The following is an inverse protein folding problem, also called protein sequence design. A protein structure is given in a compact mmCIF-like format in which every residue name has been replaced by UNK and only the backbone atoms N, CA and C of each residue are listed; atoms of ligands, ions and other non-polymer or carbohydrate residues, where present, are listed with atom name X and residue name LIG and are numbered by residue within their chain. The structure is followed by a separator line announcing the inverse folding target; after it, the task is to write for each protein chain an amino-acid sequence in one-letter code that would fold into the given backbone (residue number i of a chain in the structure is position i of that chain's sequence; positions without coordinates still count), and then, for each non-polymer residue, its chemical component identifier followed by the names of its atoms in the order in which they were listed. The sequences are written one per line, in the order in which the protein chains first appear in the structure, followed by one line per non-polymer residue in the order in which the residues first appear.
data_IF_224176600486
#
_entry.id   IF_224176600486
#
_cell.length_a   1.000
_cell.length_b   1.000
_cell.length_c   1.000
_cell.angle_alpha   90.00
_cell.angle_beta   90.00
_cell.angle_gamma   90.00
#
_symmetry.space_group_name_H-M   'P 1'
#
loop_
_entity.id
_entity.type
_entity.pdbx_description
1 polymer ?
#
# COMPACT_ATOMS: atom_id res chain seq x y z
N UNK A 1 7.30 -28.08 -5.88
CA UNK A 1 8.35 -29.32 -6.21
C UNK A 1 7.02 -30.27 -6.11
N UNK A 2 7.19 -30.59 -7.87
CA UNK A 2 7.48 -31.69 -8.27
C UNK A 2 8.28 -32.68 -9.44
N UNK A 3 8.69 -33.42 -9.54
CA UNK A 3 9.11 -34.30 -10.70
C UNK A 3 10.31 -34.09 -11.62
N UNK A 4 10.26 -35.43 -11.86
CA UNK A 4 11.39 -35.88 -13.32
C UNK A 4 12.50 -35.10 -14.69
N UNK A 5 13.32 -35.76 -14.75
CA UNK A 5 13.45 -36.86 -15.04
C UNK A 5 14.34 -37.21 -16.43
N UNK A 6 15.26 -37.56 -16.18
CA UNK A 6 16.82 -37.56 -16.94
C UNK A 6 16.72 -39.02 -17.92
N UNK A 7 16.38 -38.73 -18.95
CA UNK A 7 16.09 -39.99 -20.22
C UNK A 7 16.24 -39.58 -21.05
N UNK A 8 17.44 -39.54 -22.36
CA UNK A 8 17.35 -40.02 -23.67
C UNK A 8 18.89 -40.60 -24.04
N UNK A 9 19.52 -41.39 -24.41
CA UNK A 9 19.18 -42.38 -25.86
C UNK A 9 20.27 -41.94 -26.63
N UNK A 10 20.99 -43.27 -26.89
CA UNK A 10 21.69 -44.11 -28.36
C UNK A 10 20.51 -43.84 -29.23
N UNK A 11 19.80 -43.71 -30.29
CA UNK A 11 21.15 -44.72 -31.47
C UNK A 11 21.36 -44.43 -32.85
N UNK A 12 23.01 -44.99 -33.61
CA UNK A 12 23.14 -44.91 -34.87
C UNK A 12 23.35 -44.32 -35.97
N UNK A 13 23.99 -45.04 -36.37
CA UNK A 13 24.72 -45.53 -37.69
C UNK A 13 24.61 -44.36 -39.60
N UNK A 14 25.85 -43.93 -39.77
CA UNK A 14 25.74 -44.25 -41.17
C UNK A 14 27.29 -44.58 -41.45
N UNK A 15 27.68 -45.50 -42.35
CA UNK A 15 28.05 -45.29 -43.81
C UNK A 15 29.30 -45.16 -43.92
N UNK A 16 30.04 -45.74 -44.68
CA UNK A 16 31.04 -45.23 -45.09
C UNK A 16 31.05 -45.03 -47.27
N UNK A 17 31.63 -44.62 -47.33
CA UNK A 17 31.71 -45.32 -48.52
C UNK A 17 33.44 -45.04 -49.10
N UNK A 18 33.62 -45.94 -50.48
CA UNK A 18 35.08 -46.81 -50.75
C UNK A 18 35.86 -45.76 -51.78
N UNK A 19 37.23 -45.98 -51.20
CA UNK A 19 38.48 -45.19 -52.38
C UNK A 19 38.51 -46.39 -53.37
N UNK A 20 38.36 -46.16 -54.57
CA UNK A 20 38.72 -47.34 -55.68
C UNK A 20 40.25 -46.62 -56.33
N UNK A 21 41.81 -46.85 -55.81
CA UNK A 21 42.65 -46.92 -55.74
C UNK A 21 43.39 -48.12 -55.93
N UNK A 22 42.90 -48.98 -56.82
CA UNK A 22 44.37 -50.44 -57.05
C UNK A 22 43.82 -51.10 -58.46
N UNK A 23 44.23 -50.16 -59.69
CA UNK A 23 43.86 -51.13 -60.45
C UNK A 23 45.08 -50.43 -61.66
N UNK A 24 46.29 -50.20 -61.76
CA UNK A 24 47.01 -49.94 -63.14
C UNK A 24 48.33 -50.96 -62.51
N UNK A 25 48.59 -52.26 -62.64
CA UNK A 25 49.40 -53.19 -62.11
C UNK A 25 48.79 -54.31 -63.38
N UNK A 26 48.73 -54.17 -64.81
CA UNK A 26 48.49 -55.19 -65.59
C UNK A 26 48.15 -54.35 -66.94
N UNK A 27 49.48 -53.59 -67.34
CA UNK A 27 50.00 -54.02 -68.62
C UNK A 27 51.07 -52.93 -69.43
N UNK A 28 52.42 -54.03 -68.58
CA UNK A 28 53.67 -53.82 -68.87
C UNK A 28 54.07 -55.49 -69.29
N UNK A 29 53.43 -55.80 -70.40
CA UNK A 29 54.23 -57.18 -71.37
C UNK A 29 53.70 -57.66 -71.88
N UNK A 30 53.50 -57.04 -73.22
CA UNK A 30 53.43 -57.72 -74.78
C UNK A 30 54.23 -56.70 -75.44
N UNK A 31 54.46 -56.57 -76.88
CA UNK A 31 55.38 -56.16 -77.65
C UNK A 31 56.83 -55.78 -77.57
N UNK A 32 57.06 -56.69 -77.20
CA UNK A 32 58.35 -57.39 -78.07
C UNK A 32 58.33 -58.30 -78.56
N UNK A 33 57.53 -57.94 -79.53
CA UNK A 33 57.70 -59.94 -80.69
C UNK A 33 57.34 -59.09 -82.43
N UNK A 34 58.86 -59.07 -82.94
CA UNK A 34 58.91 -59.29 -84.28
C UNK A 34 59.83 -59.03 -85.08
N UNK A 35 60.40 -59.54 -85.94
CA UNK A 35 61.82 -59.58 -86.88
C UNK A 35 62.94 -59.33 -85.98
N UNK A 36 63.83 -60.10 -86.72
CA UNK A 36 64.55 -60.28 -88.11
C UNK A 36 64.75 -61.82 -88.36
N UNK A 37 63.88 -62.47 -89.75
CA UNK A 37 64.48 -64.08 -89.78
C UNK A 37 64.46 -63.27 -91.12
N UNK A 38 66.31 -63.47 -91.73
CA UNK A 38 66.74 -64.13 -93.02
C UNK A 38 68.37 -64.30 -92.55
N UNK A 39 69.04 -65.22 -93.36
CA UNK A 39 68.73 -66.20 -94.23
C UNK A 39 69.61 -67.62 -94.48
N UNK A 40 68.81 -68.64 -94.50
CA UNK A 40 69.26 -69.32 -95.74
C UNK A 40 70.92 -69.15 -96.26
N UNK A 41 71.69 -70.80 -96.09
CA UNK A 41 71.98 -71.33 -97.31
C UNK A 41 73.75 -70.90 -97.50
N UNK A 42 74.57 -71.13 -97.87
CA UNK A 42 75.53 -71.78 -99.15
C UNK A 42 76.89 -72.84 -98.28
N UNK A 43 76.55 -73.80 -98.66
CA UNK A 43 78.00 -74.65 -98.71
C UNK A 43 78.57 -74.76 -99.76
N UNK A 44 79.60 -75.35 -100.33
CA UNK A 44 80.21 -75.68 -101.32
C UNK A 44 81.16 -74.70 -101.85
N UNK A 45 82.23 -75.16 -102.69
CA UNK A 45 83.76 -75.22 -102.88
C UNK A 45 84.01 -74.29 -103.65
N UNK A 46 86.15 -74.93 -103.90
CA UNK A 46 86.73 -73.80 -104.39
C UNK A 46 86.92 -74.18 -105.62
N UNK A 47 87.38 -73.26 -106.50
CA UNK A 47 87.45 -73.52 -107.81
C UNK A 47 87.71 -72.25 -108.45
N UNK A 48 88.90 -72.14 -108.96
CA UNK A 48 89.85 -71.30 -109.63
C UNK A 48 89.52 -71.10 -111.01
N UNK A 49 90.12 -70.15 -111.40
CA UNK A 49 90.24 -69.66 -113.06
C UNK A 49 89.61 -68.60 -114.07
N UNK A 50 89.52 -67.34 -114.16
CA UNK A 50 89.96 -66.50 -115.11
C UNK A 50 88.68 -66.22 -115.67
N UNK A 51 88.33 -64.44 -115.32
CA UNK A 51 87.41 -63.80 -116.21
C UNK A 51 87.02 -62.29 -115.72
N UNK A 52 88.25 -61.73 -116.08
CA UNK A 52 88.40 -60.11 -115.02
C UNK A 52 87.36 -59.40 -116.07
N UNK A 53 86.68 -59.11 -116.47
CA UNK A 53 85.74 -57.89 -117.09
C UNK A 53 84.29 -57.55 -116.93
N UNK A 54 83.50 -58.78 -116.43
CA UNK A 54 82.06 -58.66 -116.16
C UNK A 54 81.91 -58.33 -114.99
N UNK A 55 82.86 -58.53 -113.67
CA UNK A 55 82.65 -58.41 -112.42
C UNK A 55 82.74 -56.88 -112.03
N UNK A 56 83.04 -55.85 -112.97
CA UNK A 56 83.34 -54.50 -112.75
C UNK A 56 81.90 -53.94 -113.04
N UNK A 57 81.33 -54.51 -113.74
CA UNK A 57 79.62 -53.94 -113.97
C UNK A 57 78.64 -54.59 -112.89
N UNK A 58 78.43 -55.60 -112.24
CA UNK A 58 78.02 -56.21 -111.05
C UNK A 58 78.26 -55.26 -109.75
N UNK A 59 79.65 -54.97 -109.71
CA UNK A 59 79.85 -54.32 -108.77
C UNK A 59 79.26 -52.74 -108.35
N UNK A 60 79.28 -52.05 -110.17
CA UNK A 60 78.48 -50.74 -110.23
C UNK A 60 77.25 -51.31 -110.09
N UNK A 61 76.58 -52.06 -110.15
CA UNK A 61 75.29 -51.75 -109.76
C UNK A 61 74.94 -52.33 -108.91
N UNK A 62 75.78 -53.24 -108.19
CA UNK A 62 75.12 -53.49 -106.62
C UNK A 62 75.41 -51.97 -106.06
N UNK A 63 76.96 -51.03 -106.06
CA UNK A 63 76.70 -49.91 -105.74
C UNK A 63 75.50 -48.98 -105.98
N UNK A 64 74.93 -48.91 -107.38
CA UNK A 64 73.96 -47.99 -107.69
C UNK A 64 72.60 -48.38 -106.53
N UNK A 65 72.46 -49.69 -106.46
CA UNK A 65 71.42 -50.65 -105.42
C UNK A 65 71.52 -49.85 -104.03
N UNK A 66 73.14 -50.11 -104.05
CA UNK A 66 73.21 -49.92 -102.22
C UNK A 66 72.94 -48.13 -101.77
N UNK A 67 73.24 -46.94 -103.26
CA UNK A 67 73.09 -45.73 -102.98
C UNK A 67 71.57 -45.48 -102.96
N UNK A 68 70.52 -46.53 -104.27
CA UNK A 68 69.21 -46.25 -104.13
C UNK A 68 68.57 -46.01 -102.68
N UNK A 69 69.05 -47.74 -102.02
CA UNK A 69 68.56 -48.16 -100.51
C UNK A 69 68.86 -47.27 -99.91
N UNK A 70 69.78 -46.47 -100.02
CA UNK A 70 70.65 -45.60 -98.57
C UNK A 70 69.98 -43.94 -99.19
N UNK A 71 69.52 -44.09 -100.26
CA UNK A 71 68.62 -42.60 -100.22
C UNK A 71 67.01 -42.85 -100.32
N UNK A 72 66.61 -44.21 -100.56
CA UNK A 72 65.18 -43.98 -99.96
C UNK A 72 64.90 -44.29 -98.11
N UNK A 73 66.17 -45.07 -97.58
CA UNK A 73 66.53 -44.54 -96.03
C UNK A 73 66.27 -43.23 -95.66
N UNK A 74 67.01 -42.59 -96.14
CA UNK A 74 67.46 -41.00 -96.21
C UNK A 74 66.11 -40.31 -96.55
N UNK A 75 65.09 -40.42 -97.59
CA UNK A 75 63.65 -40.53 -97.43
C UNK A 75 63.09 -39.95 -96.49
N UNK A 76 62.79 -41.65 -96.17
CA UNK A 76 61.94 -42.21 -95.33
C UNK A 76 62.57 -41.57 -94.05
N UNK A 77 63.76 -41.38 -93.41
CA UNK A 77 64.10 -40.79 -92.70
C UNK A 77 63.58 -39.71 -91.83
N UNK A 78 63.80 -38.57 -93.33
CA UNK A 78 63.23 -37.32 -93.79
C UNK A 78 61.70 -37.13 -93.54
N UNK A 79 60.89 -38.09 -94.05
CA UNK A 79 59.72 -38.16 -94.03
C UNK A 79 59.32 -38.42 -92.15
N UNK A 80 60.15 -38.81 -91.60
CA UNK A 80 60.05 -39.85 -90.23
C UNK A 80 60.11 -38.36 -89.31
N UNK A 81 60.75 -37.92 -89.55
CA UNK A 81 61.61 -36.62 -88.65
C UNK A 81 60.37 -35.86 -88.83
N UNK A 82 59.87 -35.44 -90.26
CA UNK A 82 58.93 -34.27 -90.21
C UNK A 82 57.53 -34.54 -90.09
N UNK A 83 57.25 -36.47 -89.70
CA UNK A 83 56.07 -36.85 -89.01
C UNK A 83 56.33 -36.20 -87.58
N UNK A 84 57.63 -36.67 -87.00
CA UNK A 84 57.94 -36.14 -85.44
C UNK A 84 57.61 -35.42 -85.00
N UNK A 85 58.29 -33.99 -86.06
CA UNK A 85 58.10 -32.87 -85.72
C UNK A 85 56.63 -31.91 -85.19
N UNK A 86 55.88 -32.48 -86.72
CA UNK A 86 54.75 -32.63 -86.33
C UNK A 86 54.47 -32.97 -85.25
N UNK A 87 54.23 -33.92 -84.92
CA UNK A 87 53.37 -34.79 -83.41
C UNK A 87 53.82 -33.76 -82.27
N UNK A 88 55.28 -33.34 -82.40
CA UNK A 88 56.00 -32.85 -81.23
C UNK A 88 55.22 -31.72 -80.94
N UNK A 89 54.93 -30.84 -82.26
CA UNK A 89 54.28 -29.51 -82.72
C UNK A 89 52.73 -29.87 -81.78
N UNK A 90 51.88 -30.43 -82.42
CA UNK A 90 50.57 -30.77 -82.12
C UNK A 90 50.66 -31.15 -80.30
N UNK A 91 51.78 -31.98 -80.11
CA UNK A 91 51.34 -32.42 -78.65
C UNK A 91 52.00 -30.94 -77.60
N UNK A 92 52.90 -30.07 -78.27
CA UNK A 92 53.25 -28.72 -77.94
C UNK A 92 51.64 -27.88 -77.55
N UNK A 93 51.19 -27.82 -79.04
CA UNK A 93 50.00 -26.79 -78.64
C UNK A 93 48.85 -28.06 -77.88
N UNK A 94 48.44 -28.92 -77.55
CA UNK A 94 47.56 -29.38 -77.12
C UNK A 94 47.71 -29.36 -75.69
N UNK A 95 49.36 -29.60 -74.87
CA UNK A 95 49.98 -28.92 -73.72
C UNK A 95 49.64 -27.52 -73.56
N UNK A 96 49.81 -26.61 -73.75
CA UNK A 96 49.91 -24.79 -74.34
C UNK A 96 47.97 -25.04 -73.80
N UNK A 97 47.18 -25.29 -74.73
CA UNK A 97 45.77 -25.71 -74.70
C UNK A 97 45.08 -26.24 -73.33
N UNK A 98 46.02 -27.37 -72.64
CA UNK A 98 45.84 -27.69 -71.69
C UNK A 98 46.45 -27.00 -70.46
N UNK A 99 47.50 -26.16 -70.27
CA UNK A 99 47.35 -25.15 -69.30
C UNK A 99 46.38 -24.31 -69.31
N UNK A 100 45.87 -23.87 -70.76
CA UNK A 100 45.07 -22.79 -70.76
C UNK A 100 43.35 -23.18 -69.87
N UNK A 101 43.07 -24.51 -70.33
CA UNK A 101 41.64 -24.87 -69.41
C UNK A 101 42.26 -25.27 -68.19
N UNK A 102 43.15 -25.76 -67.44
CA UNK A 102 43.74 -25.49 -65.78
C UNK A 102 43.44 -24.63 -65.86
N UNK A 103 43.98 -23.47 -65.97
CA UNK A 103 43.63 -21.79 -65.69
C UNK A 103 42.02 -21.54 -65.58
N UNK A 104 41.15 -21.94 -66.65
CA UNK A 104 39.95 -21.52 -66.31
C UNK A 104 39.24 -22.77 -65.49
N UNK A 105 39.62 -23.73 -64.94
CA UNK A 105 39.57 -24.52 -64.08
C UNK A 105 39.58 -24.00 -62.74
N UNK A 106 41.27 -23.70 -62.73
CA UNK A 106 41.59 -23.19 -61.16
C UNK A 106 40.69 -21.81 -61.13
N UNK A 107 39.89 -20.69 -61.80
CA UNK A 107 39.22 -19.59 -62.33
C UNK A 107 37.69 -20.30 -61.59
N UNK A 108 37.12 -21.28 -62.24
CA UNK A 108 35.95 -21.55 -61.56
C UNK A 108 35.81 -22.41 -60.31
N UNK A 109 36.95 -22.74 -59.84
CA UNK A 109 37.03 -23.26 -58.79
C UNK A 109 37.10 -21.96 -57.28
N UNK A 110 37.78 -21.36 -58.07
CA UNK A 110 37.82 -19.97 -56.77
C UNK A 110 36.34 -19.26 -56.88
N UNK A 111 35.62 -19.26 -58.02
CA UNK A 111 34.25 -18.63 -58.09
C UNK A 111 33.02 -20.01 -57.18
N UNK A 112 33.26 -21.25 -57.50
CA UNK A 112 32.39 -21.77 -56.80
C UNK A 112 33.38 -21.99 -55.41
N UNK A 113 34.40 -21.64 -54.18
CA UNK A 113 34.45 -21.40 -53.27
C UNK A 113 34.14 -20.16 -52.80
N UNK A 114 34.30 -19.20 -53.81
CA UNK A 114 33.73 -17.55 -53.10
C UNK A 114 32.25 -17.83 -53.12
N UNK A 115 31.80 -18.39 -53.94
CA UNK A 115 30.38 -19.14 -53.82
C UNK A 115 30.01 -19.55 -52.37
N UNK A 116 30.44 -20.88 -52.26
CA UNK A 116 30.24 -21.15 -51.31
C UNK A 116 30.60 -20.14 -49.71
N UNK A 117 31.64 -19.69 -50.14
CA UNK A 117 31.71 -18.49 -48.74
C UNK A 117 30.64 -18.07 -48.61
N UNK A 118 30.20 -17.23 -49.71
CA UNK A 118 28.64 -16.37 -49.71
C UNK A 118 27.55 -16.92 -49.32
N UNK A 119 27.35 -18.24 -49.95
CA UNK A 119 26.19 -19.03 -49.01
C UNK A 119 26.25 -18.96 -47.30
N UNK A 120 27.80 -19.64 -47.20
CA UNK A 120 28.24 -19.67 -45.14
C UNK A 120 27.40 -18.32 -44.59
N UNK A 121 27.95 -17.60 -45.73
CA UNK A 121 27.97 -15.90 -44.82
C UNK A 121 26.79 -15.46 -44.73
N UNK A 122 25.56 -15.91 -45.68
CA UNK A 122 24.13 -15.51 -45.85
C UNK A 122 23.79 -16.33 -44.51
N UNK A 123 23.83 -18.08 -44.51
CA UNK A 123 23.14 -18.73 -43.17
C UNK A 123 23.94 -18.29 -42.07
N UNK A 124 25.15 -17.95 -41.77
CA UNK A 124 25.06 -16.82 -40.95
C UNK A 124 24.89 -15.65 -40.54
N UNK A 125 24.75 -15.00 -41.50
CA UNK A 125 23.53 -14.07 -41.00
C UNK A 125 21.98 -14.11 -40.73
N UNK A 126 21.18 -15.13 -41.43
CA UNK A 126 20.17 -15.92 -41.55
C UNK A 126 19.79 -16.42 -40.10
N UNK A 127 21.09 -17.54 -39.19
CA UNK A 127 20.70 -17.52 -38.20
C UNK A 127 20.90 -16.58 -37.26
N UNK A 128 22.15 -15.69 -37.03
CA UNK A 128 22.27 -14.40 -36.31
C UNK A 128 20.48 -13.50 -36.48
N UNK A 129 20.11 -13.38 -37.19
CA UNK A 129 18.41 -12.72 -37.78
C UNK A 129 17.58 -13.61 -36.99
N UNK A 130 17.19 -14.89 -36.96
CA UNK A 130 16.59 -15.58 -36.39
C UNK A 130 16.52 -15.43 -35.03
N UNK A 131 18.34 -15.26 -34.41
CA UNK A 131 18.37 -15.65 -33.07
C UNK A 131 17.65 -14.11 -32.45
N UNK A 132 18.11 -12.95 -33.39
CA UNK A 132 17.78 -11.95 -32.88
C UNK A 132 16.36 -11.44 -32.84
N UNK A 133 15.58 -11.94 -33.81
CA UNK A 133 14.25 -12.41 -33.47
C UNK A 133 13.30 -12.95 -32.07
N UNK A 134 14.17 -13.85 -32.49
CA UNK A 134 13.28 -14.86 -30.85
C UNK A 134 13.69 -14.32 -29.73
N UNK A 135 15.06 -13.85 -29.58
CA UNK A 135 15.42 -12.55 -28.51
C UNK A 135 14.65 -11.81 -28.38
N UNK A 136 14.18 -10.56 -29.14
CA UNK A 136 13.50 -10.02 -29.45
C UNK A 136 12.05 -9.87 -28.41
N UNK A 137 11.21 -11.40 -29.61
CA UNK A 137 9.81 -11.87 -29.06
C UNK A 137 9.90 -12.16 -27.67
N UNK A 138 10.72 -12.87 -26.96
CA UNK A 138 11.28 -13.32 -25.44
C UNK A 138 11.03 -11.65 -24.46
N UNK A 139 11.89 -10.76 -25.04
CA UNK A 139 11.98 -9.51 -24.14
C UNK A 139 10.62 -8.95 -24.33
N UNK A 140 9.97 -9.04 -25.75
CA UNK A 140 8.80 -8.01 -25.70
C UNK A 140 7.68 -9.13 -24.77
N UNK A 141 7.43 -10.09 -25.00
CA UNK A 141 7.08 -11.47 -23.65
C UNK A 141 7.08 -10.46 -22.05
N UNK A 142 8.12 -10.11 -22.21
CA UNK A 142 8.89 -10.45 -20.45
C UNK A 142 8.09 -8.86 -20.11
N UNK A 143 8.49 -7.99 -21.22
CA UNK A 143 8.11 -6.32 -21.21
C UNK A 143 6.14 -6.61 -20.88
N UNK A 144 5.59 -7.03 -21.37
CA UNK A 144 4.18 -7.25 -21.34
C UNK A 144 4.01 -8.08 -19.99
N UNK A 145 4.40 -9.10 -20.07
CA UNK A 145 3.99 -9.78 -18.68
C UNK A 145 4.54 -8.85 -17.19
N UNK A 146 5.73 -8.26 -16.83
CA UNK A 146 5.87 -7.20 -16.72
C UNK A 146 4.98 -5.82 -16.20
N UNK A 147 3.97 -5.92 -17.58
CA UNK A 147 3.08 -4.71 -17.59
C UNK A 147 1.89 -5.32 -16.76
N UNK A 148 1.96 -6.71 -17.18
CA UNK A 148 0.32 -7.10 -16.29
C UNK A 148 0.57 -7.54 -15.37
N UNK A 149 1.85 -7.87 -14.23
CA UNK A 149 2.16 -8.14 -13.32
C UNK A 149 2.01 -6.50 -12.37
N UNK A 150 2.40 -5.69 -13.28
CA UNK A 150 1.86 -3.99 -12.41
C UNK A 150 0.81 -3.37 -12.49
N UNK A 151 0.09 -3.99 -13.72
CA UNK A 151 -1.19 -3.39 -13.91
C UNK A 151 -2.15 -4.51 -12.91
N UNK A 152 -1.61 -5.59 -12.59
CA UNK A 152 -2.38 -6.61 -11.47
C UNK A 152 -2.28 -6.07 -10.23
N UNK A 153 -1.01 -5.42 -9.73
CA UNK A 153 -0.55 -4.93 -8.63
C UNK A 153 -1.25 -3.75 -7.90
N UNK A 154 -1.35 -3.01 -8.92
CA UNK A 154 -2.06 -1.95 -9.21
C UNK A 154 -3.71 -2.00 -8.96
N UNK A 155 -4.63 -2.82 -9.61
CA UNK A 155 -5.36 -3.22 -9.34
C UNK A 155 -6.13 -3.63 -7.71
N UNK A 156 -5.23 -4.55 -7.48
CA UNK A 156 -4.98 -5.06 -6.21
C UNK A 156 -5.06 -3.86 -4.75
N UNK A 157 -3.94 -2.93 -5.30
CA UNK A 157 -4.09 -2.12 -4.48
C UNK A 157 -5.16 -1.23 -4.42
N UNK A 158 -5.55 -0.69 -5.32
CA UNK A 158 -6.83 -0.13 -5.56
C UNK A 158 -8.12 -0.42 -4.74
N UNK A 159 -8.50 -1.66 -5.32
CA UNK A 159 -9.32 -2.80 -4.22
C UNK A 159 -9.23 -2.69 -2.99
N UNK A 160 -7.84 -2.37 -2.40
CA UNK A 160 -7.60 -2.51 -0.96
C UNK A 160 -7.51 -1.30 -0.17
N UNK A 161 -7.21 -0.40 -1.02
CA UNK A 161 -7.58 1.04 -0.51
C UNK A 161 -9.07 1.57 -0.25
N UNK A 162 -9.92 0.99 -1.40
CA UNK A 162 -11.22 1.16 -1.64
C UNK A 162 -12.13 0.81 -0.08
N UNK A 163 -11.46 -0.44 -0.24
CA UNK A 163 -11.90 -1.44 1.23
C UNK A 163 -11.58 -0.60 2.55
N UNK A 164 -10.42 0.03 2.44
CA UNK A 164 -9.49 0.70 3.62
C UNK A 164 -10.74 1.78 4.04
N UNK A 165 -11.07 2.55 2.98
CA UNK A 165 -12.03 3.54 3.26
C UNK A 165 -13.41 3.09 3.50
N UNK A 166 -13.75 2.66 3.25
CA UNK A 166 -15.15 1.61 3.82
C UNK A 166 -15.14 1.43 5.16
N UNK A 167 -14.35 0.75 5.32
CA UNK A 167 -13.89 0.24 7.11
C UNK A 167 -13.47 1.22 7.92
N UNK A 168 -12.77 2.43 7.46
CA UNK A 168 -12.56 3.22 8.17
C UNK A 168 -14.15 4.26 8.82
N UNK A 169 -14.99 4.48 7.25
CA UNK A 169 -15.89 4.87 7.80
C UNK A 169 -16.52 4.61 8.87
N UNK A 170 -16.86 2.92 8.59
CA UNK A 170 -17.63 2.16 9.45
C UNK A 170 -17.07 2.19 11.17
N UNK A 171 -15.81 2.33 10.91
CA UNK A 171 -15.08 1.77 12.29
C UNK A 171 -15.75 3.30 12.88
N UNK A 172 -15.48 4.55 12.22
CA UNK A 172 -15.64 6.09 12.92
C UNK A 172 -17.38 6.11 12.98
N UNK A 173 -18.37 5.36 12.07
CA UNK A 173 -19.91 5.46 12.44
C UNK A 173 -19.99 5.09 13.95
N UNK A 174 -19.76 3.31 13.98
CA UNK A 174 -19.65 3.04 15.51
C UNK A 174 -18.80 3.59 16.37
N UNK A 175 -17.94 4.51 16.51
CA UNK A 175 -17.15 5.14 17.45
C UNK A 175 -17.88 6.37 17.83
N UNK A 176 -19.21 6.95 17.10
CA UNK A 176 -19.82 7.99 17.15
C UNK A 176 -21.01 6.97 17.48
N UNK A 177 -21.82 6.55 17.04
CA UNK A 177 -22.65 5.53 17.98
C UNK A 177 -22.23 5.25 19.40
N UNK A 178 -21.64 4.79 19.90
CA UNK A 178 -20.60 4.58 20.76
C UNK A 178 -21.03 5.99 21.76
N UNK A 179 -20.31 6.68 21.26
CA UNK A 179 -20.24 8.35 22.04
C UNK A 179 -21.31 8.80 22.07
N UNK A 180 -22.82 8.81 21.16
CA UNK A 180 -23.94 9.10 21.56
C UNK A 180 -24.85 8.78 22.75
N UNK A 181 -24.60 7.20 22.62
CA UNK A 181 -25.72 6.35 23.41
C UNK A 181 -24.46 6.35 24.70
N UNK A 182 -22.91 6.93 25.37
CA UNK A 182 -22.90 7.26 26.37
C UNK A 182 -23.45 8.29 26.79
N UNK A 183 -22.90 9.80 25.74
CA UNK A 183 -23.82 11.23 25.94
C UNK A 183 -25.00 11.11 26.67
N UNK A 184 -26.18 10.45 25.72
CA UNK A 184 -27.58 9.71 26.47
C UNK A 184 -27.46 9.39 27.84
N UNK A 185 -26.85 8.12 28.07
CA UNK A 185 -26.66 7.80 29.63
C UNK A 185 -26.43 8.42 30.59
N UNK A 186 -25.63 9.52 30.01
CA UNK A 186 -25.13 10.53 30.72
C UNK A 186 -26.31 11.72 31.02
N UNK A 187 -26.74 11.71 29.95
CA UNK A 187 -27.72 13.20 30.07
C UNK A 187 -29.07 12.39 31.17
N UNK A 188 -29.49 11.20 30.97
CA UNK A 188 -30.34 10.60 31.34
C UNK A 188 -30.34 10.40 33.12
N UNK A 189 -28.80 10.23 33.51
CA UNK A 189 -28.17 10.19 34.82
C UNK A 189 -28.25 11.28 35.23
N UNK A 190 -28.06 12.50 34.49
CA UNK A 190 -28.27 13.61 35.18
C UNK A 190 -29.51 14.51 35.75
N UNK A 191 -30.48 14.13 34.53
CA UNK A 191 -31.79 14.33 34.53
C UNK A 191 -32.56 13.13 36.11
N UNK A 192 -32.60 12.21 36.43
CA UNK A 192 -32.45 11.85 37.42
C UNK A 192 -32.37 12.44 38.72
N UNK A 193 -30.62 12.74 38.70
CA UNK A 193 -30.11 13.68 39.66
C UNK A 193 -30.77 14.83 39.80
N UNK A 194 -31.09 15.65 39.21
CA UNK A 194 -31.91 17.20 38.97
C UNK A 194 -32.98 17.02 39.43
N UNK A 195 -34.00 15.70 39.09
CA UNK A 195 -35.28 15.41 39.50
C UNK A 195 -35.68 15.64 41.22
N UNK A 196 -34.36 14.23 41.32
CA UNK A 196 -34.48 14.18 42.88
C UNK A 196 -34.01 15.65 43.52
N UNK A 197 -32.91 16.34 43.13
CA UNK A 197 -32.60 17.80 44.00
C UNK A 197 -33.96 18.78 43.91
N UNK A 198 -34.92 18.49 42.56
CA UNK A 198 -35.88 19.27 42.72
C UNK A 198 -36.72 18.82 43.55
N UNK A 199 -37.76 17.73 43.84
CA UNK A 199 -37.96 17.10 44.35
C UNK A 199 -37.96 17.26 46.09
N UNK A 200 -36.41 17.18 46.17
CA UNK A 200 -36.29 17.88 47.80
C UNK A 200 -36.08 19.03 48.22
N UNK A 201 -35.56 19.67 47.37
CA UNK A 201 -35.53 21.32 47.34
C UNK A 201 -36.99 21.78 47.11
N UNK A 202 -38.36 21.26 46.85
CA UNK A 202 -39.83 21.58 47.04
C UNK A 202 -40.33 21.04 48.67
N UNK A 203 -39.57 19.75 48.57
CA UNK A 203 -40.14 19.11 50.16
C UNK A 203 -39.37 20.07 51.21
N UNK A 204 -38.06 20.97 50.93
CA UNK A 204 -37.62 21.61 51.94
C UNK A 204 -38.19 23.08 52.17
N UNK A 205 -38.83 23.54 50.92
CA UNK A 205 -39.77 24.62 51.10
C UNK A 205 -40.87 24.74 51.34
N UNK A 206 -41.59 23.38 51.30
CA UNK A 206 -42.64 23.07 52.10
C UNK A 206 -42.36 23.30 53.53
N UNK A 207 -41.28 22.79 54.23
CA UNK A 207 -41.11 22.38 55.82
C UNK A 207 -40.54 23.74 56.27
N UNK A 208 -40.19 24.77 55.40
CA UNK A 208 -39.97 26.07 55.83
C UNK A 208 -41.30 26.88 56.28
N UNK A 209 -42.12 26.81 55.03
CA UNK A 209 -43.34 27.71 55.13
C UNK A 209 -44.09 26.65 56.38
N UNK A 210 -44.30 25.40 56.05
CA UNK A 210 -44.97 25.39 57.66
C UNK A 210 -44.01 25.93 59.04
N UNK A 211 -42.96 25.97 59.22
CA UNK A 211 -42.30 25.65 60.11
C UNK A 211 -42.94 27.96 60.72
N UNK A 212 -42.22 28.20 59.40
CA UNK A 212 -42.90 30.17 59.38
C UNK A 212 -44.51 30.27 59.81
N UNK A 213 -45.42 29.37 59.18
CA UNK A 213 -46.46 29.01 59.83
C UNK A 213 -46.85 29.22 61.29
N UNK A 214 -45.84 28.22 61.42
CA UNK A 214 -46.08 27.86 63.56
C UNK A 214 -45.61 28.86 64.18
N UNK A 215 -44.18 29.51 63.29
CA UNK A 215 -43.71 30.37 64.21
C UNK A 215 -45.03 31.65 64.62
N UNK A 216 -45.01 32.04 63.28
CA UNK A 216 -46.08 33.54 63.71
C UNK A 216 -47.25 33.10 64.23
N UNK A 217 -48.06 31.46 64.13
CA UNK A 217 -49.04 31.28 65.47
C UNK A 217 -48.69 31.26 66.48
N UNK A 218 -47.64 30.92 67.10
CA UNK A 218 -46.70 31.24 68.04
C UNK A 218 -46.53 32.38 69.06
N UNK A 219 -46.07 33.44 68.28
CA UNK A 219 -46.05 34.72 68.05
C UNK A 219 -47.58 35.43 68.29
N UNK A 220 -48.22 35.28 67.52
CA UNK A 220 -49.87 35.62 68.03
C UNK A 220 -50.25 35.28 69.20
N UNK A 221 -50.18 33.54 69.40
CA UNK A 221 -50.62 33.29 70.90
C UNK A 221 -49.59 33.96 72.16
N UNK A 222 -48.54 34.03 72.29
CA UNK A 222 -47.82 34.64 72.90
C UNK A 222 -48.28 36.30 73.06
N UNK A 223 -48.53 37.05 72.22
CA UNK A 223 -49.17 38.20 71.71
C UNK A 223 -50.91 38.46 72.74
N UNK A 224 -50.95 37.75 72.37
CA UNK A 224 -52.52 37.31 73.17
C UNK A 224 -52.28 36.81 74.62
N UNK A 225 -51.43 35.60 75.02
CA UNK A 225 -51.35 35.54 76.64
C UNK A 225 -50.73 37.24 76.99
N UNK A 226 -50.02 37.81 76.41
CA UNK A 226 -48.98 39.09 76.78
C UNK A 226 -50.28 40.03 77.40
N UNK A 227 -51.55 40.16 76.44
CA UNK A 227 -52.19 41.37 76.40
C UNK A 227 -53.44 40.60 77.81
N UNK A 228 -53.62 39.38 77.63
CA UNK A 228 -54.33 38.87 78.90
C UNK A 228 -53.80 39.02 80.39
N UNK A 229 -52.57 38.67 80.21
CA UNK A 229 -51.80 38.67 81.63
C UNK A 229 -51.75 40.55 81.94
N UNK A 230 -51.67 41.21 80.95
CA UNK A 230 -51.97 43.12 81.41
C UNK A 230 -53.05 43.37 82.07
N UNK A 231 -54.09 42.80 81.23
CA UNK A 231 -55.49 43.09 81.61
C UNK A 231 -55.59 42.50 83.39
N UNK A 232 -55.00 41.36 83.24
CA UNK A 232 -55.16 40.67 84.58
C UNK A 232 -54.89 41.33 85.66
N UNK A 233 -53.43 42.07 85.01
CA UNK A 233 -52.84 42.73 86.46
C UNK A 233 -53.50 44.08 86.50
N UNK A 234 -54.33 44.94 85.00
CA UNK A 234 -54.72 45.82 85.47
C UNK A 234 -56.04 45.23 86.70
N UNK A 235 -57.13 44.73 86.41
CA UNK A 235 -58.06 44.10 87.17
C UNK A 235 -57.52 43.78 88.58
N UNK A 236 -56.54 43.21 88.77
CA UNK A 236 -56.12 42.80 89.95
C UNK A 236 -55.63 44.07 91.25
N UNK A 237 -54.94 45.07 90.47
CA UNK A 237 -54.76 46.01 90.70
C UNK A 237 -55.77 47.34 91.23
N UNK A 238 -56.94 46.76 90.17
CA UNK A 238 -58.47 48.07 90.65
C UNK A 238 -59.31 47.24 92.32
N UNK A 239 -59.00 45.72 92.24
CA UNK A 239 -59.81 44.89 93.25
C UNK A 239 -58.63 45.62 93.97
N UNK A 240 -57.61 45.28 94.28
CA UNK A 240 -56.17 45.95 95.54
C UNK A 240 -57.03 47.21 96.37
N UNK A 241 -57.05 47.83 95.19
CA UNK A 241 -57.31 49.72 95.34
C UNK A 241 -59.34 49.63 96.12
N UNK A 242 -59.96 48.75 95.51
CA UNK A 242 -61.06 49.00 96.36
C UNK A 242 -61.58 48.25 97.78
N UNK A 243 -60.20 46.93 98.11
CA UNK A 243 -59.66 46.97 99.31
C UNK A 243 -59.57 47.55 100.02
N UNK A 244 -58.30 48.31 99.77
CA UNK A 244 -57.66 48.99 100.50
C UNK A 244 -58.54 50.80 100.87
N UNK A 245 -59.73 50.54 99.64
CA UNK A 245 -60.89 51.94 100.35
C UNK A 245 -61.63 51.52 101.25
N UNK A 246 -61.93 50.12 100.77
CA UNK A 246 -63.13 49.22 101.99
C UNK A 246 -62.42 49.10 103.03
N UNK A 247 -61.08 48.80 103.58
CA UNK A 247 -60.18 48.93 104.72
C UNK A 247 -59.73 50.15 105.09
N UNK A 248 -59.93 51.45 104.45
CA UNK A 248 -59.59 52.82 105.26
C UNK A 248 -60.78 53.42 105.37
N UNK A 249 -62.49 52.46 104.81
CA UNK A 249 -63.69 52.85 105.44
C UNK A 249 -64.21 52.45 106.51
N UNK A 250 -63.69 51.03 106.78
CA UNK A 250 -63.71 50.93 108.54
C UNK A 250 -62.45 50.96 109.38
N UNK A 251 -62.90 52.15 110.29
CA UNK A 251 -62.17 52.34 111.15
C UNK A 251 -62.84 52.50 112.83
N UNK A 252 -62.35 52.23 114.00
CA UNK A 252 -60.54 51.94 114.24
C UNK A 252 -60.39 50.68 115.35
N UNK A 253 -58.93 51.01 116.18
CA UNK A 253 -58.80 50.49 117.11
C UNK A 253 -58.09 49.28 117.58
N UNK A 254 -56.84 49.28 117.76
CA UNK A 254 -55.69 48.81 118.69
C UNK A 254 -55.58 47.44 118.77
N UNK A 255 -54.37 47.64 119.26
CA UNK A 255 -53.58 46.22 119.51
C UNK A 255 -52.61 44.44 119.32
N UNK A 256 -51.46 45.12 118.66
CA UNK A 256 -50.71 43.59 119.54
C UNK A 256 -50.42 42.15 119.16
N UNK A 257 -49.54 41.86 118.96
CA UNK A 257 -49.14 40.15 119.19
C UNK A 257 -49.33 39.21 118.56
N UNK A 258 -48.12 38.60 118.10
CA UNK A 258 -47.74 37.29 118.42
C UNK A 258 -48.18 36.31 116.84
N UNK A 259 -47.22 35.78 115.99
CA UNK A 259 -46.67 34.67 115.83
C UNK A 259 -47.48 33.63 114.50
N UNK A 260 -46.74 33.00 113.14
CA UNK A 260 -46.63 31.71 113.72
C UNK A 260 -45.36 31.13 113.00
N UNK A 261 -45.13 30.04 113.63
CA UNK A 261 -43.89 29.11 112.80
C UNK A 261 -45.17 28.24 112.41
N UNK A 262 -44.31 27.42 111.04
CA UNK A 262 -44.55 26.06 110.69
C UNK A 262 -45.81 26.01 109.71
N UNK A 263 -44.74 25.45 108.32
CA UNK A 263 -44.79 24.49 107.60
C UNK A 263 -46.91 24.27 106.59
N UNK A 264 -46.36 24.21 105.50
CA UNK A 264 -46.92 23.08 104.12
C UNK A 264 -47.01 23.48 102.79
N UNK A 265 -46.16 22.80 102.21
CA UNK A 265 -45.98 21.96 100.62
C UNK A 265 -47.29 23.16 99.64
N UNK A 266 -46.74 23.46 98.70
CA UNK A 266 -47.20 23.23 97.29
C UNK A 266 -45.94 23.54 96.25
N UNK A 267 -45.46 22.74 95.85
CA UNK A 267 -45.19 22.31 94.26
C UNK A 267 -44.96 22.75 93.19
N UNK A 268 -43.88 22.86 92.54
CA UNK A 268 -43.43 22.87 91.44
C UNK A 268 -42.64 24.19 90.58
N UNK A 269 -42.38 24.84 90.55
CA UNK A 269 -41.88 25.94 89.76
C UNK A 269 -40.42 25.24 88.70
N UNK A 270 -40.55 24.66 87.86
CA UNK A 270 -39.70 23.81 87.06
C UNK A 270 -39.13 24.88 86.09
N UNK A 271 -37.50 24.93 86.51
CA UNK A 271 -36.61 25.92 85.80
C UNK A 271 -36.39 25.39 84.50
N UNK A 272 -36.94 25.80 83.65
CA UNK A 272 -36.61 25.62 82.04
C UNK A 272 -34.93 26.12 82.06
N UNK A 273 -34.22 25.49 82.04
CA UNK A 273 -32.74 25.81 81.72
C UNK A 273 -32.96 26.30 80.09
N UNK A 274 -32.75 27.79 79.78
CA UNK A 274 -32.28 27.81 78.69
C UNK A 274 -30.85 27.29 78.04
N UNK A 275 -30.68 26.21 76.74
CA UNK A 275 -30.22 25.99 76.69
C UNK A 275 -28.18 27.20 76.01
N UNK A 276 -27.41 27.50 76.46
CA UNK A 276 -26.35 28.05 76.62
C UNK A 276 -25.66 27.08 75.12
N UNK A 277 -26.15 27.86 74.06
CA UNK A 277 -25.12 27.56 73.04
C UNK A 277 -23.50 27.94 73.18
N UNK A 278 -23.28 26.42 72.66
CA UNK A 278 -21.27 26.71 73.36
C UNK A 278 -20.83 26.21 72.26
N UNK A 279 -20.07 27.33 71.13
CA UNK A 279 -19.64 27.19 69.72
C UNK A 279 -18.23 26.18 70.30
N UNK A 280 -18.60 24.90 70.22
CA UNK A 280 -17.34 24.15 70.27
C UNK A 280 -16.64 23.68 68.79
N UNK A 281 -15.47 24.10 68.63
CA UNK A 281 -14.82 24.09 67.72
C UNK A 281 -14.20 22.54 67.64
N UNK A 282 -14.82 21.62 66.63
CA UNK A 282 -14.42 20.58 66.72
C UNK A 282 -12.95 20.30 65.80
N UNK A 283 -11.76 20.31 66.74
CA UNK A 283 -10.37 19.68 66.16
C UNK A 283 -10.06 18.45 67.01
N UNK A 284 -10.38 17.12 66.55
CA UNK A 284 -9.61 15.90 67.14
C UNK A 284 -8.96 15.61 68.38
N UNK A 285 -9.42 14.59 68.78
CA UNK A 285 -8.92 13.39 69.19
C UNK A 285 -9.19 12.21 70.39
N UNK A 286 -9.77 11.31 69.79
CA UNK A 286 -9.43 10.11 70.31
C UNK A 286 -10.04 10.11 72.12
N UNK A 287 -10.00 8.50 72.25
CA UNK A 287 -10.14 7.26 73.55
C UNK A 287 -10.41 7.45 74.33
N UNK A 288 -11.85 6.65 75.18
CA UNK A 288 -11.44 4.91 75.14
C UNK A 288 -13.21 4.44 75.61
N UNK A 289 -13.31 3.08 75.41
CA UNK A 289 -14.06 2.82 76.41
C UNK A 289 -15.52 2.54 75.64
N UNK A 290 -16.18 1.56 75.02
CA UNK A 290 -17.00 0.48 74.93
C UNK A 290 -18.61 0.57 76.23
N UNK A 291 -19.50 0.40 74.60
CA UNK A 291 -20.36 -0.22 74.73
C UNK A 291 -21.51 -0.66 73.36
N UNK A 292 -21.93 -1.74 73.16
CA UNK A 292 -22.32 -2.17 71.85
C UNK A 292 -23.62 -1.68 71.19
N UNK A 293 -23.83 -0.77 70.43
CA UNK A 293 -24.78 -1.16 69.13
C UNK A 293 -24.56 -0.76 67.72
N UNK A 294 -25.12 -2.19 66.53
CA UNK A 294 -25.11 -2.37 65.02
C UNK A 294 -26.14 -1.07 64.39
N UNK A 295 -25.21 -0.24 63.59
CA UNK A 295 -25.77 0.57 62.98
C UNK A 295 -25.03 1.73 62.06
N UNK A 296 -23.56 2.03 61.77
CA UNK A 296 -23.15 3.12 61.82
C UNK A 296 -21.69 3.13 60.66
N UNK A 297 -21.18 2.17 60.60
CA UNK A 297 -20.09 1.29 59.78
C UNK A 297 -19.94 2.02 58.84
N UNK A 298 -20.94 2.05 57.93
CA UNK A 298 -20.43 2.32 56.13
C UNK A 298 -20.26 3.73 55.99
N UNK A 299 -19.95 4.89 56.73
CA UNK A 299 -19.73 6.34 56.41
C UNK A 299 -18.16 6.47 56.27
N UNK A 300 -17.74 6.09 57.06
CA UNK A 300 -16.09 5.60 57.00
C UNK A 300 -15.37 4.98 56.06
N UNK A 301 -16.20 3.87 55.86
CA UNK A 301 -15.14 2.98 54.59
C UNK A 301 -15.71 4.07 53.36
N UNK A 302 -16.17 4.90 53.11
CA UNK A 302 -16.28 4.93 51.63
C UNK A 302 -16.02 6.19 51.70
N UNK A 303 -15.47 7.50 52.90
CA UNK A 303 -14.45 8.12 52.62
C UNK A 303 -13.54 7.44 51.96
N UNK A 304 -12.66 6.47 52.83
CA UNK A 304 -11.65 6.20 52.69
C UNK A 304 -11.47 5.33 51.05
N UNK A 305 -12.25 4.64 50.51
CA UNK A 305 -12.61 4.67 49.00
C UNK A 305 -12.42 5.60 48.32
N UNK A 306 -13.36 7.14 48.43
CA UNK A 306 -13.10 7.93 47.72
C UNK A 306 -11.34 8.47 47.62
N UNK A 307 -11.03 8.18 48.93
CA UNK A 307 -9.41 8.84 48.88
C UNK A 307 -8.54 7.61 48.43
N UNK A 308 -8.55 6.56 48.36
CA UNK A 308 -8.14 5.73 47.71
C UNK A 308 -8.26 5.30 46.00
N UNK A 309 -9.25 6.09 46.10
CA UNK A 309 -9.31 6.30 44.52
C UNK A 309 -9.01 7.51 43.89
N UNK A 310 -9.00 8.53 44.52
CA UNK A 310 -8.25 10.12 44.14
C UNK A 310 -6.90 9.84 44.44
N UNK A 311 -5.96 8.89 45.32
CA UNK A 311 -4.57 8.49 45.00
C UNK A 311 -4.26 7.30 43.64
N UNK A 312 -5.51 6.83 43.41
CA UNK A 312 -5.36 5.80 42.00
C UNK A 312 -5.26 6.90 41.08
N UNK A 313 -6.37 7.83 40.58
CA UNK A 313 -6.25 8.89 39.56
C UNK A 313 -5.03 8.87 39.84
N UNK A 314 -4.56 10.11 40.95
CA UNK A 314 -3.05 10.70 40.69
C UNK A 314 -2.10 9.64 40.42
N UNK A 315 -2.52 8.58 40.59
CA UNK A 315 -1.12 7.56 40.34
C UNK A 315 -1.62 7.37 39.15
N UNK A 316 -2.39 7.13 38.24
CA UNK A 316 -2.54 7.30 36.78
C UNK A 316 -2.04 8.23 35.88
N UNK A 317 -2.41 9.59 36.66
CA UNK A 317 -1.99 10.76 36.37
C UNK A 317 -0.38 11.34 36.21
N UNK A 318 -0.10 11.01 37.03
CA UNK A 318 1.59 10.90 37.06
C UNK A 318 2.48 10.13 36.35
N UNK A 319 1.44 8.71 36.05
CA UNK A 319 2.53 8.03 35.11
C UNK A 319 2.16 8.55 33.89
N UNK A 320 1.29 9.21 33.35
CA UNK A 320 0.68 9.42 31.98
C UNK A 320 1.35 10.82 31.62
N UNK A 321 1.98 11.57 32.89
CA UNK A 321 2.94 12.83 32.64
C UNK A 321 4.64 12.28 32.29
N UNK A 322 5.18 11.23 33.19
CA UNK A 322 5.90 10.71 33.19
C UNK A 322 6.57 9.82 31.92
N UNK A 323 5.05 9.24 30.98
CA UNK A 323 5.07 8.49 29.68
C UNK A 323 5.58 9.54 28.84
N UNK A 324 4.45 11.30 29.24
CA UNK A 324 4.66 12.15 27.98
C UNK A 324 6.42 12.58 28.02
N UNK A 325 6.43 13.19 29.37
CA UNK A 325 7.93 13.74 29.52
C UNK A 325 8.96 12.39 29.25
N UNK A 326 8.86 11.31 29.43
CA UNK A 326 9.73 10.49 28.33
C UNK A 326 9.81 10.48 26.97
N UNK A 327 8.47 10.65 26.28
CA UNK A 327 7.90 10.69 24.71
C UNK A 327 8.64 12.41 24.51
N UNK A 328 8.82 12.88 25.22
CA UNK A 328 9.01 14.68 24.98
C UNK A 328 10.43 14.71 24.83
N UNK A 329 11.19 13.68 25.88
CA UNK A 329 12.14 13.50 25.95
C UNK A 329 13.01 12.46 25.09
N UNK A 330 12.37 11.99 23.79
CA UNK A 330 12.74 10.87 23.21
C UNK A 330 12.50 11.85 21.93
N UNK A 331 11.66 12.58 21.68
CA UNK A 331 11.39 13.45 20.35
C UNK A 331 12.56 14.15 20.22
N UNK A 332 12.97 14.67 21.41
CA UNK A 332 13.86 16.02 22.06
C UNK A 332 15.40 15.24 21.41
N UNK A 333 15.72 13.91 21.98
CA UNK A 333 17.14 13.17 21.54
C UNK A 333 16.68 12.78 20.16
N UNK A 334 15.57 12.71 20.03
CA UNK A 334 15.44 11.93 18.27
C UNK A 334 15.67 13.56 17.06
N UNK A 335 15.29 14.30 17.75
CA UNK A 335 15.85 15.50 17.18
C UNK A 335 16.80 16.19 17.25
N UNK A 336 17.56 15.90 18.54
CA UNK A 336 18.88 16.05 18.56
C UNK A 336 19.93 15.65 17.60
N UNK A 337 19.63 14.13 17.21
CA UNK A 337 20.50 13.28 16.81
C UNK A 337 20.04 13.95 14.44
N UNK A 338 18.78 14.33 14.52
CA UNK A 338 18.66 15.00 13.33
C UNK A 338 18.64 16.18 12.76
N UNK A 339 19.26 17.14 13.58
CA UNK A 339 18.88 18.56 13.28
C UNK A 339 19.67 19.31 14.16
N UNK A 340 21.09 19.32 13.54
CA UNK A 340 22.64 20.38 13.42
C UNK A 340 21.68 21.10 11.95
N UNK A 341 21.94 22.21 12.61
CA UNK A 341 20.88 23.31 11.39
C UNK A 341 19.29 23.65 11.38
N UNK A 342 18.67 24.33 12.15
CA UNK A 342 18.25 25.51 12.24
C UNK A 342 16.99 25.81 13.67
N UNK A 343 18.00 26.13 14.42
CA UNK A 343 17.96 26.79 15.91
C UNK A 343 17.30 28.42 15.43
N UNK A 344 16.20 28.65 15.70
CA UNK A 344 16.05 30.18 15.85
C UNK A 344 16.33 31.07 14.81
N UNK A 345 15.16 31.31 13.70
CA UNK A 345 14.44 33.27 13.54
C UNK A 345 13.38 33.09 12.76
N UNK A 346 12.64 33.49 13.25
CA UNK A 346 11.13 34.17 11.87
C UNK A 346 10.17 33.28 12.29
N UNK A 347 8.97 33.80 12.38
CA UNK A 347 7.62 33.59 11.67
C UNK A 347 8.13 33.57 10.07
N UNK A 348 7.58 32.31 9.40
CA UNK A 348 8.03 32.26 7.91
C UNK A 348 7.08 33.20 7.10
N UNK A 349 7.57 34.67 6.81
CA UNK A 349 6.81 35.47 5.96
C UNK A 349 6.78 34.47 4.62
N UNK A 350 5.72 34.12 4.27
CA UNK A 350 5.16 33.51 3.11
C UNK A 350 5.40 34.11 1.88
N UNK A 351 6.47 33.18 0.99
CA UNK A 351 7.05 34.09 -0.28
C UNK A 351 6.37 34.77 -0.57
N UNK A 352 6.24 35.71 -1.38
CA UNK A 352 5.19 36.72 -2.31
C UNK A 352 4.53 35.49 -3.39
N UNK A 353 5.02 34.33 -3.69
CA UNK A 353 4.39 33.74 -4.75
C UNK A 353 3.48 32.49 -3.97
N UNK A 354 3.98 31.99 -2.43
CA UNK A 354 2.96 31.08 -1.32
C UNK A 354 1.87 32.50 -1.00
N UNK A 355 1.90 33.27 -0.80
CA UNK A 355 1.15 34.65 -0.64
C UNK A 355 -0.06 34.60 -1.85
N UNK A 356 0.21 34.81 -2.93
CA UNK A 356 -0.32 34.61 -4.50
C UNK A 356 -1.42 33.32 -4.37
N UNK A 357 -0.47 32.34 -4.35
CA UNK A 357 -1.22 30.76 -4.54
C UNK A 357 -2.22 30.83 -3.18
N UNK A 358 -2.15 31.82 -2.31
CA UNK A 358 -3.20 31.42 -0.90
C UNK A 358 -4.48 32.35 -1.18
N UNK A 359 -3.96 33.51 -1.87
CA UNK A 359 -5.12 34.35 -2.31
C UNK A 359 -5.85 33.80 -3.63
N UNK A 360 -5.49 33.03 -4.31
CA UNK A 360 -6.15 32.60 -5.50
C UNK A 360 -7.06 31.38 -4.82
N UNK A 361 -6.36 30.59 -4.01
CA UNK A 361 -6.62 29.36 -3.43
C UNK A 361 -8.24 30.53 -2.37
N UNK A 362 -8.04 31.04 -1.75
CA UNK A 362 -9.40 31.99 -1.20
C UNK A 362 -10.16 32.68 -2.05
N UNK A 363 -10.15 32.54 -3.36
CA UNK A 363 -11.13 33.17 -4.27
C UNK A 363 -11.99 32.33 -4.70
N UNK A 364 -11.12 31.02 -5.11
CA UNK A 364 -11.99 29.67 -5.70
C UNK A 364 -12.74 29.39 -4.47
N UNK A 365 -12.63 29.11 -3.08
CA UNK A 365 -12.86 29.16 -1.97
C UNK A 365 -14.49 30.09 -2.05
N UNK A 366 -14.52 31.37 -1.93
CA UNK A 366 -15.36 32.25 -1.88
C UNK A 366 -16.03 32.11 -3.25
N UNK A 367 -15.68 31.68 -4.62
CA UNK A 367 -16.76 31.56 -5.48
C UNK A 367 -17.30 30.18 -5.53
N UNK A 368 -16.75 28.96 -5.02
CA UNK A 368 -17.69 27.91 -4.40
C UNK A 368 -18.28 27.97 -3.63
N UNK A 369 -18.40 28.69 -2.37
CA UNK A 369 -18.96 28.98 -1.61
C UNK A 369 -20.48 29.99 -1.95
N UNK A 370 -20.25 30.93 -2.68
CA UNK A 370 -20.79 31.66 -3.39
C UNK A 370 -22.65 31.24 -4.55
N UNK A 371 -21.38 29.90 -5.05
CA UNK A 371 -22.00 28.91 -5.91
C UNK A 371 -22.94 28.20 -5.10
N UNK A 372 -22.42 27.47 -3.99
CA UNK A 372 -23.73 26.82 -2.75
C UNK A 372 -24.67 27.52 -1.95
N UNK A 373 -23.98 28.55 -1.93
CA UNK A 373 -25.14 30.25 -1.82
C UNK A 373 -26.36 29.95 -2.74
N UNK A 374 -25.58 30.28 -3.69
CA UNK A 374 -27.25 30.52 -4.73
C UNK A 374 -27.84 29.24 -4.98
N UNK A 375 -27.07 27.97 -4.94
CA UNK A 375 -27.99 27.04 -4.99
C UNK A 375 -28.67 26.43 -3.92
N UNK A 376 -28.22 26.28 -2.82
CA UNK A 376 -28.78 26.34 -1.74
C UNK A 376 -29.93 26.81 -1.35
N UNK A 377 -30.01 28.45 -1.33
CA UNK A 377 -31.10 29.38 -1.35
C UNK A 377 -30.97 30.10 -2.57
N UNK A 378 -31.90 29.51 -3.18
CA UNK A 378 -31.99 30.29 -4.79
C UNK A 378 -32.65 31.03 -4.57
N UNK A 379 -32.38 32.34 -4.31
CA UNK A 379 -32.84 33.68 -4.40
C UNK A 379 -34.35 33.94 -5.00
N UNK A 380 -35.60 33.75 -4.42
CA UNK A 380 -36.58 33.77 -5.11
C UNK A 380 -37.19 35.55 -5.30
N UNK A 381 -36.36 35.95 -6.60
CA UNK A 381 -36.93 37.40 -6.90
C UNK A 381 -38.23 37.74 -7.35
N UNK A 382 -38.49 38.17 -6.45
CA UNK A 382 -39.94 37.90 -6.24
C UNK A 382 -40.80 38.33 -7.61
N UNK A 383 -41.47 36.88 -7.98
CA UNK A 383 -42.55 37.46 -8.37
C UNK A 383 -43.58 36.10 -7.79
N UNK A 384 -44.65 36.59 -6.81
CA UNK A 384 -45.55 35.55 -6.28
C UNK A 384 -46.23 35.20 -7.32
N UNK A 385 -46.16 34.11 -7.69
CA UNK A 385 -47.66 32.76 -7.78
C UNK A 385 -46.75 31.53 -6.79
N UNK A 386 -48.36 31.78 -5.92
CA UNK A 386 -48.35 30.59 -5.49
C UNK A 386 -47.78 29.08 -5.57
N UNK A 387 -46.59 28.69 -4.86
CA UNK A 387 -45.84 27.67 -5.24
C UNK A 387 -47.30 26.42 -3.79
N UNK A 388 -47.69 25.78 -4.47
CA UNK A 388 -48.77 24.75 -3.68
C UNK A 388 -48.41 24.02 -2.46
N UNK A 389 -46.93 23.96 -1.89
CA UNK A 389 -46.01 23.28 -1.52
C UNK A 389 -46.60 24.15 -0.09
N UNK A 390 -47.32 25.03 0.17
CA UNK A 390 -47.98 25.58 1.47
C UNK A 390 -49.49 25.08 1.67
N UNK A 391 -50.18 24.50 0.58
CA UNK A 391 -51.25 24.07 0.37
C UNK A 391 -52.33 22.79 0.94
N UNK A 392 -50.89 22.06 1.42
CA UNK A 392 -51.26 20.56 1.59
C UNK A 392 -51.70 19.43 0.74
N UNK A 393 -51.77 20.06 -0.34
CA UNK A 393 -52.46 19.06 -1.77
C UNK A 393 -51.02 18.16 -2.11
N UNK A 394 -51.61 16.80 -1.42
CA UNK A 394 -50.48 15.87 -1.56
C UNK A 394 -50.41 15.79 -3.40
N UNK A 395 -48.88 15.92 -3.50
CA UNK A 395 -48.59 15.67 -4.87
C UNK A 395 -48.67 14.32 -4.86
N UNK A 396 -49.07 14.00 -6.21
CA UNK A 396 -49.78 12.59 -6.93
C UNK A 396 -48.52 11.92 -7.13
N UNK A 397 -48.93 10.67 -6.85
CA UNK A 397 -48.01 9.39 -7.24
C UNK A 397 -46.78 9.42 -8.27
N UNK A 398 -48.03 10.33 -9.69
CA UNK A 398 -47.32 10.56 -11.21
C UNK A 398 -46.29 11.22 -11.18
N UNK A 399 -46.45 12.34 -10.53
CA UNK A 399 -45.07 13.49 -10.27
C UNK A 399 -44.08 13.40 -9.41
N UNK A 400 -43.97 12.68 -8.90
CA UNK A 400 -43.22 11.48 -7.70
C UNK A 400 -42.18 10.71 -8.42
N UNK A 401 -42.74 10.07 -9.33
CA UNK A 401 -42.50 8.81 -10.31
C UNK A 401 -41.54 10.09 -11.77
N UNK A 402 -42.25 10.90 -11.85
CA UNK A 402 -41.20 11.61 -13.10
C UNK A 402 -40.24 12.21 -12.64
N UNK A 403 -40.33 12.97 -11.34
CA UNK A 403 -39.04 13.10 -10.48
C UNK A 403 -37.83 12.15 -10.39
N UNK A 404 -38.33 11.26 -9.95
CA UNK A 404 -37.26 10.29 -10.15
C UNK A 404 -36.98 9.29 -11.00
N UNK A 405 -37.71 9.78 -11.81
CA UNK A 405 -37.55 9.19 -13.47
C UNK A 405 -35.81 10.11 -14.05
N UNK A 406 -36.07 11.74 -13.52
CA UNK A 406 -35.41 12.52 -14.15
C UNK A 406 -34.18 12.43 -13.53
N UNK A 407 -33.79 11.75 -12.16
CA UNK A 407 -33.26 11.57 -11.21
C UNK A 407 -32.15 10.57 -11.57
N UNK A 408 -32.62 9.60 -11.70
CA UNK A 408 -32.32 7.88 -12.25
C UNK A 408 -31.26 8.07 -14.12
N UNK A 409 -31.53 9.17 -14.84
CA UNK A 409 -31.03 9.42 -16.12
C UNK A 409 -29.50 10.50 -15.81
N UNK A 410 -29.46 10.91 -14.98
CA UNK A 410 -28.58 11.82 -14.68
C UNK A 410 -26.64 10.59 -13.89
N UNK A 411 -27.32 9.64 -13.75
CA UNK A 411 -26.34 9.04 -13.15
C UNK A 411 -25.97 8.08 -14.34
N UNK A 412 -26.01 7.69 -15.56
CA UNK A 412 -25.75 7.09 -16.62
C UNK A 412 -24.58 8.11 -17.48
N UNK A 413 -24.91 9.21 -17.37
CA UNK A 413 -23.72 9.98 -17.99
C UNK A 413 -22.74 10.65 -17.86
N UNK A 414 -21.60 9.70 -16.48
CA UNK A 414 -20.71 10.40 -16.39
C UNK A 414 -19.20 8.96 -16.27
N UNK A 415 -20.07 7.89 -17.80
CA UNK A 415 -18.54 7.01 -17.76
C UNK A 415 -18.14 6.86 -18.97
N UNK A 416 -18.44 8.21 -19.84
CA UNK A 416 -17.88 8.50 -21.03
C UNK A 416 -17.36 9.94 -21.00
N UNK A 417 -16.05 9.74 -20.42
CA UNK A 417 -14.49 10.73 -20.93
C UNK A 417 -13.80 10.68 -20.26
#
# INVERSE_FOLDING_TARGET
MPARGSKAAKPAGRKQPGSPEDSTAKFRNKILGLSVVAEQNSAVPPFDEYGNAEQKDIVTQMNEELARRQESYVRRERQYKVRVNELEALLSDSRAKKSKENTLDASMDRVRTMHRNILDSVDQVQDRTSKILQEQEKDLLRAFRARLYSVQEELESEKNKTDDGASAWIEKSKQLETEVEWTKELADRLDRLNQSLTRENQRLKTQFSTQENDREFLVKQLVTVKKDNVSLRTQLEALRQQLDLLRESGQPQQQQHHHPQSQTLFATASTSSLPKVHYRDSATSLALAQRPNTAGVSTLAMASDSDNRYKEIIKRLKRLLEVERRNLQQHSSSSLLGSHQHGRQSESRLSSSERQRLVEKLLEKEQLLNLLTAKAFPVRNGKRRGDPLLTGEAVSPDEVAKLLSNVSNFSDGRERQ
#
